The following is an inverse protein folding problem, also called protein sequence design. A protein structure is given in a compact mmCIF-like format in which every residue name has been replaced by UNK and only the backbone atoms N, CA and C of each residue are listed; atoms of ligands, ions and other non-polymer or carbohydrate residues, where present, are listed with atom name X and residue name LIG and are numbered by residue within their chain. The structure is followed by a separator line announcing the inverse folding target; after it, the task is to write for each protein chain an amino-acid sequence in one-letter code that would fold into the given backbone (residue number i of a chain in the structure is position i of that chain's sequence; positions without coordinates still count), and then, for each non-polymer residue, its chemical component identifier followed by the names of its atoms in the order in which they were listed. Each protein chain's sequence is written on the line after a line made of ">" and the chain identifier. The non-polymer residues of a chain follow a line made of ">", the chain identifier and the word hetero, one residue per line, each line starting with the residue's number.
data_IF_129496779816
#
_entry.id   IF_129496779816
#
_cell.length_a   1.000
_cell.length_b   1.000
_cell.length_c   1.000
_cell.angle_alpha   90.00
_cell.angle_beta   90.00
_cell.angle_gamma   90.00
#
_symmetry.space_group_name_H-M   'P 1'
#
loop_
_entity.id
_entity.type
_entity.pdbx_description
1 polymer ?
#
# COMPACT_ATOMS: atom_id res chain seq x y z
N UNK A 1 35.90 -19.74 -37.89
CA UNK A 1 35.61 -20.07 -36.73
C UNK A 1 34.27 -17.99 -36.40
N UNK A 2 33.24 -17.90 -36.84
CA UNK A 2 33.12 -16.72 -37.00
C UNK A 2 32.11 -16.62 -34.99
N UNK A 3 32.95 -15.07 -34.23
CA UNK A 3 32.26 -14.61 -32.89
C UNK A 3 30.87 -14.44 -33.27
N UNK A 4 30.04 -15.04 -32.72
CA UNK A 4 29.07 -14.12 -32.62
C UNK A 4 28.53 -13.41 -31.32
N UNK A 5 28.55 -12.07 -32.16
CA UNK A 5 28.13 -10.91 -30.74
C UNK A 5 26.76 -11.39 -30.16
N UNK A 6 27.13 -10.59 -28.62
CA UNK A 6 25.22 -10.94 -28.13
C UNK A 6 24.28 -10.08 -28.08
N UNK A 7 23.72 -10.31 -28.30
CA UNK A 7 22.15 -9.55 -29.03
C UNK A 7 22.08 -8.35 -27.70
N UNK A 8 21.69 -7.01 -27.53
CA UNK A 8 21.66 -6.01 -26.72
C UNK A 8 19.96 -6.49 -26.29
N UNK A 9 19.46 -7.01 -25.86
CA UNK A 9 17.95 -6.98 -25.26
C UNK A 9 17.81 -5.70 -24.64
N UNK A 10 16.92 -5.15 -25.74
CA UNK A 10 16.51 -3.47 -25.01
C UNK A 10 15.52 -4.22 -24.00
N UNK A 11 15.24 -3.90 -22.86
CA UNK A 11 14.34 -3.95 -22.20
C UNK A 11 13.12 -2.91 -22.48
N UNK A 12 12.29 -2.91 -22.80
CA UNK A 12 11.10 -2.42 -23.43
C UNK A 12 10.86 -1.72 -22.24
N UNK A 13 10.59 -1.06 -21.67
CA UNK A 13 9.64 -0.02 -20.63
C UNK A 13 8.33 0.20 -20.93
N UNK A 14 8.04 -1.14 -20.26
CA UNK A 14 6.50 -0.94 -20.51
C UNK A 14 6.29 0.12 -19.35
N UNK A 15 5.81 1.35 -19.86
CA UNK A 15 5.11 2.19 -19.13
C UNK A 15 4.02 1.72 -18.67
N UNK A 16 3.90 1.23 -17.30
CA UNK A 16 2.12 0.44 -16.36
C UNK A 16 2.08 1.20 -16.32
N UNK A 17 1.48 2.81 -16.43
CA UNK A 17 0.75 3.78 -15.47
C UNK A 17 0.88 4.28 -14.55
N UNK A 18 2.26 3.55 -13.83
CA UNK A 18 2.35 3.40 -12.13
C UNK A 18 2.75 4.31 -11.89
N UNK A 19 2.42 5.59 -10.71
CA UNK A 19 2.53 6.68 -10.60
C UNK A 19 4.44 6.54 -9.54
N UNK A 20 5.00 7.19 -10.50
CA UNK A 20 6.60 7.28 -9.87
C UNK A 20 7.02 8.10 -8.37
N UNK A 21 5.94 8.62 -8.11
CA UNK A 21 6.33 9.23 -7.05
C UNK A 21 6.47 8.61 -5.92
N UNK A 22 5.87 7.34 -5.34
CA UNK A 22 5.72 6.20 -4.80
C UNK A 22 7.41 5.72 -4.16
N UNK A 23 7.95 5.30 -5.70
CA UNK A 23 9.10 4.76 -6.32
C UNK A 23 10.20 5.71 -6.22
N UNK A 24 10.01 7.18 -5.88
CA UNK A 24 11.08 8.01 -5.80
C UNK A 24 11.20 8.77 -4.58
N UNK A 25 9.88 8.55 -3.81
CA UNK A 25 10.21 8.90 -2.46
C UNK A 25 10.61 8.02 -1.69
N UNK A 26 10.64 6.61 -2.02
CA UNK A 26 11.28 5.21 -1.19
C UNK A 26 12.71 5.35 -1.53
N UNK A 27 13.13 5.79 -2.70
CA UNK A 27 14.45 5.87 -3.20
C UNK A 27 15.59 6.97 -2.63
N UNK A 28 15.04 8.01 -2.75
CA UNK A 28 15.49 9.17 -2.39
C UNK A 28 15.54 9.00 -0.42
N UNK A 29 14.57 8.44 -0.30
CA UNK A 29 14.79 8.53 1.56
C UNK A 29 15.62 6.94 2.03
N UNK A 30 15.91 6.00 1.23
CA UNK A 30 16.59 5.04 1.64
C UNK A 30 18.13 5.25 0.68
N UNK A 31 18.17 6.41 -0.04
CA UNK A 31 19.42 6.60 -0.28
C UNK A 31 20.13 7.95 0.89
N UNK A 32 18.98 8.35 1.12
CA UNK A 32 19.86 9.37 2.30
C UNK A 32 20.26 8.83 3.79
N UNK A 33 19.51 7.66 3.95
CA UNK A 33 19.11 7.08 5.02
C UNK A 33 20.87 6.02 4.77
N UNK A 34 21.53 5.38 3.65
CA UNK A 34 22.50 4.62 3.85
C UNK A 34 23.47 6.00 3.59
N UNK A 35 23.70 7.27 3.06
CA UNK A 35 24.26 7.77 3.33
C UNK A 35 24.45 8.99 4.33
N UNK A 36 23.79 9.37 5.19
CA UNK A 36 23.88 9.31 6.61
C UNK A 36 24.05 8.36 7.42
N UNK A 37 24.22 6.81 7.14
CA UNK A 37 25.08 6.12 8.20
C UNK A 37 26.18 5.44 7.57
N UNK A 38 26.55 6.09 6.23
CA UNK A 38 28.39 6.10 5.98
C UNK A 38 29.27 7.40 6.12
N UNK A 39 28.09 8.12 7.20
CA UNK A 39 29.11 9.54 8.15
C UNK A 39 29.35 9.03 8.94
N UNK A 40 30.34 10.29 9.23
CA UNK A 40 30.65 9.77 10.39
C UNK A 40 29.69 10.00 11.57
N UNK A 41 29.64 9.74 13.15
CA UNK A 41 28.52 9.77 14.07
C UNK A 41 28.68 11.52 14.54
N UNK A 42 29.37 11.84 14.58
CA UNK A 42 29.33 13.20 14.50
C UNK A 42 28.49 14.32 13.97
N UNK A 43 28.29 13.66 13.00
CA UNK A 43 27.43 14.34 12.03
C UNK A 43 26.58 13.82 11.14
N UNK A 44 26.42 12.57 11.38
CA UNK A 44 24.98 12.02 10.98
C UNK A 44 23.73 12.08 11.61
N UNK A 45 22.89 13.00 11.34
CA UNK A 45 21.75 13.63 11.85
C UNK A 45 20.47 12.74 10.71
N UNK A 46 20.32 11.56 11.10
CA UNK A 46 19.36 10.48 10.31
C UNK A 46 18.40 10.63 10.93
N UNK A 47 16.76 10.78 9.94
CA UNK A 47 15.57 10.69 10.78
C UNK A 47 14.79 10.63 9.48
N UNK A 48 13.50 10.25 9.69
CA UNK A 48 12.37 9.77 8.82
C UNK A 48 11.10 10.64 9.31
N UNK A 49 10.58 11.64 8.54
CA UNK A 49 9.61 12.40 8.75
C UNK A 49 7.73 11.93 8.12
N UNK A 50 7.25 11.34 9.02
CA UNK A 50 5.53 10.69 8.25
C UNK A 50 4.81 11.63 8.75
N UNK A 51 4.21 12.20 7.48
CA UNK A 51 2.77 13.06 8.06
C UNK A 51 1.71 11.96 8.16
N UNK A 52 0.83 12.39 9.18
CA UNK A 52 -0.28 11.57 9.66
C UNK A 52 -1.45 12.58 9.64
N UNK A 53 -2.69 11.30 9.11
CA UNK A 53 -3.68 11.79 9.15
C UNK A 53 -4.11 12.32 11.00
N UNK A 54 -5.11 13.46 11.18
CA UNK A 54 -5.40 13.91 11.93
C UNK A 54 -6.58 12.19 12.48
N UNK A 55 -7.15 12.36 13.49
CA UNK A 55 -8.01 10.66 14.04
C UNK A 55 -9.41 11.47 13.41
N UNK A 56 -10.17 10.15 12.59
CA UNK A 56 -11.02 9.92 12.11
C UNK A 56 -12.22 11.02 13.53
N UNK A 57 -11.97 10.47 14.82
CA UNK A 57 -12.69 11.21 15.58
C UNK A 57 -12.65 12.56 16.51
N UNK A 58 -11.28 12.82 15.68
CA UNK A 58 -11.60 14.03 16.33
C UNK A 58 -12.58 15.50 15.59
N UNK A 59 -13.57 15.26 16.35
CA UNK A 59 -14.37 16.20 15.81
C UNK A 59 -14.86 17.43 17.22
N UNK A 60 -15.20 18.45 17.07
CA UNK A 60 -15.35 19.41 17.17
C UNK A 60 -16.69 19.51 17.46
N UNK A 61 -17.65 19.72 18.84
CA UNK A 61 -18.82 20.52 18.47
C UNK A 61 -18.98 22.04 18.33
N UNK A 62 -19.51 22.59 16.86
CA UNK A 62 -19.50 23.46 16.60
C UNK A 62 -20.70 24.46 17.74
N UNK A 63 -19.64 25.82 18.35
CA UNK A 63 -20.28 26.31 19.42
C UNK A 63 -21.78 26.91 19.24
N UNK A 64 -22.16 27.29 17.73
CA UNK A 64 -23.01 28.11 17.26
C UNK A 64 -24.38 27.36 17.25
N UNK A 65 -24.07 26.10 16.09
CA UNK A 65 -25.17 25.50 16.14
C UNK A 65 -25.48 24.03 16.75
N UNK A 66 -24.55 23.77 17.44
CA UNK A 66 -24.19 22.40 18.11
C UNK A 66 -24.33 20.91 17.25
N UNK A 67 -23.44 21.43 16.26
CA UNK A 67 -23.38 20.33 15.23
C UNK A 67 -22.14 19.68 15.46
N UNK A 68 -21.78 18.23 15.24
CA UNK A 68 -20.36 17.61 15.51
C UNK A 68 -19.69 17.81 13.86
N UNK A 69 -18.48 18.93 14.08
CA UNK A 69 -18.19 18.92 12.95
C UNK A 69 -16.29 18.08 13.29
N UNK A 70 -15.99 17.77 12.00
CA UNK A 70 -14.53 17.30 11.63
C UNK A 70 -13.85 18.36 12.28
N UNK A 71 -12.85 18.52 13.18
CA UNK A 71 -11.69 19.31 13.41
C UNK A 71 -11.17 19.62 12.12
N UNK A 72 -10.55 20.87 12.32
CA UNK A 72 -10.20 21.18 10.90
C UNK A 72 -8.96 19.88 11.04
N UNK A 73 -8.54 19.42 9.79
CA UNK A 73 -7.56 18.68 9.74
C UNK A 73 -6.54 19.41 9.90
N UNK A 74 -5.82 19.48 10.65
CA UNK A 74 -4.03 19.92 11.03
C UNK A 74 -3.33 18.62 10.45
N UNK A 75 -2.49 19.10 9.38
CA UNK A 75 -1.61 18.03 9.82
C UNK A 75 -0.52 17.76 10.31
N UNK A 76 -0.25 16.94 10.58
CA UNK A 76 0.63 16.33 12.12
C UNK A 76 2.20 16.14 11.34
N UNK A 77 3.02 15.95 11.67
CA UNK A 77 3.91 15.27 11.53
C UNK A 77 4.94 14.59 12.82
N UNK A 78 5.22 13.19 12.65
CA UNK A 78 6.15 12.51 13.33
C UNK A 78 7.22 12.10 12.59
N UNK A 79 8.38 12.75 13.56
CA UNK A 79 10.22 12.39 13.07
C UNK A 79 10.70 11.78 14.19
N UNK A 80 11.44 10.46 13.17
CA UNK A 80 11.94 9.72 14.13
C UNK A 80 13.41 9.46 13.47
N UNK A 81 14.15 9.62 14.83
CA UNK A 81 15.75 9.90 14.58
C UNK A 81 16.56 8.52 14.86
N UNK A 82 17.40 8.82 13.85
CA UNK A 82 18.86 7.63 14.17
C UNK A 82 19.56 8.07 14.94
N UNK A 83 20.36 7.56 16.01
CA UNK A 83 19.80 6.82 17.36
C UNK A 83 18.69 7.44 18.16
N UNK A 84 17.66 6.47 17.67
CA UNK A 84 16.56 6.89 18.48
C UNK A 84 16.67 7.50 20.17
N UNK A 85 15.36 8.82 20.42
CA UNK A 85 15.77 9.36 21.71
C UNK A 85 15.15 8.01 23.49
N UNK A 86 14.24 6.87 22.81
CA UNK A 86 14.12 5.85 23.09
C UNK A 86 14.03 4.74 22.44
N UNK A 87 14.31 3.82 23.30
CA UNK A 87 13.93 2.25 22.85
C UNK A 87 12.51 1.88 21.70
N UNK A 88 11.57 2.62 22.18
CA UNK A 88 10.43 3.09 21.32
C UNK A 88 10.47 3.25 20.09
N UNK A 89 10.96 4.67 20.37
CA UNK A 89 11.50 5.80 18.82
C UNK A 89 12.68 4.75 18.35
N UNK A 90 13.74 4.08 18.55
CA UNK A 90 14.23 3.64 18.00
C UNK A 90 13.97 2.40 17.22
N UNK A 91 13.22 1.62 17.86
CA UNK A 91 12.33 0.67 17.31
C UNK A 91 11.04 1.12 16.04
N UNK A 92 10.93 1.80 16.71
CA UNK A 92 9.67 2.81 15.53
C UNK A 92 10.61 2.54 13.99
N UNK A 93 11.79 3.51 14.21
CA UNK A 93 12.47 3.68 12.92
C UNK A 93 12.88 2.45 12.49
N UNK A 94 13.47 1.71 12.60
CA UNK A 94 13.65 0.78 12.25
C UNK A 94 12.33 -0.27 11.20
N UNK A 95 11.42 -0.33 12.49
CA UNK A 95 9.80 -0.82 11.46
C UNK A 95 9.60 -0.12 10.40
N UNK A 96 10.20 1.26 10.50
CA UNK A 96 9.50 2.20 9.67
C UNK A 96 10.42 2.05 8.07
N UNK A 97 11.94 1.57 8.69
CA UNK A 97 12.66 1.41 7.32
C UNK A 97 12.40 0.14 7.07
N UNK A 98 12.23 -0.84 7.36
CA UNK A 98 12.10 -2.57 7.11
C UNK A 98 10.73 -2.49 6.27
N UNK A 99 9.49 -1.34 6.40
CA UNK A 99 8.25 -1.47 5.87
C UNK A 99 8.75 -0.68 4.49
N UNK A 100 9.49 0.18 4.35
CA UNK A 100 10.41 0.87 3.08
C UNK A 100 11.08 0.19 2.29
N UNK A 101 11.91 -1.08 2.89
CA UNK A 101 12.75 -2.15 2.44
C UNK A 101 11.12 -3.21 1.62
N UNK A 102 10.50 -3.27 2.82
CA UNK A 102 9.80 -4.43 1.65
C UNK A 102 8.97 -3.61 0.54
N UNK A 103 8.31 -2.67 0.74
CA UNK A 103 7.71 -1.65 -0.15
C UNK A 103 8.66 -1.51 -1.88
N UNK A 104 10.20 -0.85 -1.32
CA UNK A 104 10.74 -0.45 -2.30
C UNK A 104 10.53 -2.32 -3.13
N UNK A 105 10.94 -3.70 -2.85
CA UNK A 105 10.95 -5.10 -3.51
C UNK A 105 9.99 -5.00 -4.16
N UNK A 106 8.51 -4.64 -3.64
CA UNK A 106 7.36 -5.06 -3.93
C UNK A 106 7.07 -4.20 -5.47
N UNK A 107 7.63 -3.15 -5.38
CA UNK A 107 7.14 -1.90 -6.66
C UNK A 107 7.89 -2.45 -7.64
N UNK A 108 9.58 -2.55 -7.44
CA UNK A 108 10.31 -3.14 -8.12
C UNK A 108 10.54 -4.58 -8.72
N UNK A 109 9.52 -5.55 -8.05
CA UNK A 109 9.28 -6.53 -8.44
C UNK A 109 7.66 -6.52 -9.08
N UNK A 110 7.08 -5.69 -9.50
CA UNK A 110 5.37 -5.66 -9.54
C UNK A 110 4.48 -6.80 -8.79
N UNK A 111 5.47 -7.06 -7.25
CA UNK A 111 4.36 -7.89 -6.80
C UNK A 111 3.41 -7.20 -5.74
N UNK A 112 2.06 -7.47 -5.83
CA UNK A 112 0.84 -6.49 -4.93
C UNK A 112 1.26 -7.88 -3.84
N UNK A 113 1.47 -6.89 -2.77
CA UNK A 113 1.30 -7.40 -1.18
C UNK A 113 0.02 -6.70 -0.68
N UNK A 114 -0.18 -7.54 0.67
CA UNK A 114 -1.37 -6.95 1.82
C UNK A 114 -0.34 -6.56 2.60
N UNK A 115 -1.13 -5.41 4.02
CA UNK A 115 -0.85 -5.02 5.36
C UNK A 115 -0.64 -6.67 5.96
N UNK A 116 -1.51 -7.59 5.73
CA UNK A 116 -1.43 -8.59 6.81
C UNK A 116 0.22 -9.64 5.73
N UNK A 117 0.30 -9.90 4.67
CA UNK A 117 1.85 -10.04 4.41
C UNK A 117 2.88 -9.40 4.70
N UNK A 118 2.75 -8.42 4.77
CA UNK A 118 3.76 -7.82 5.59
C UNK A 118 3.86 -7.90 7.24
N UNK A 119 3.04 -8.25 7.89
CA UNK A 119 2.80 -8.66 9.11
C UNK A 119 3.65 -9.98 9.14
N UNK A 120 2.82 -10.53 8.57
CA UNK A 120 3.45 -11.89 9.07
C UNK A 120 4.78 -12.29 8.65
N UNK A 121 5.90 -11.28 7.72
CA UNK A 121 7.05 -11.45 7.41
C UNK A 121 7.96 -11.84 8.64
N UNK A 122 7.47 -10.96 9.59
CA UNK A 122 7.90 -10.96 11.29
C UNK A 122 7.34 -10.38 12.53
N UNK A 123 6.19 -11.40 12.96
CA UNK A 123 5.37 -10.74 13.27
C UNK A 123 5.64 -10.19 14.99
N UNK A 124 7.12 -11.00 15.45
CA UNK A 124 7.96 -10.36 16.96
C UNK A 124 8.21 -9.19 16.59
N UNK A 125 9.31 -9.04 15.67
CA UNK A 125 9.52 -7.72 15.72
C UNK A 125 8.28 -6.49 15.26
N UNK A 126 7.42 -6.81 14.52
CA UNK A 126 6.02 -5.66 14.00
C UNK A 126 5.12 -5.70 15.23
N UNK A 127 4.74 -7.01 16.05
CA UNK A 127 3.92 -6.89 17.25
C UNK A 127 2.85 -7.22 17.19
N UNK A 128 1.96 -6.06 16.92
CA UNK A 128 1.03 -5.94 16.29
C UNK A 128 0.62 -5.43 14.77
N UNK A 129 -0.46 -6.14 14.17
CA UNK A 129 -1.02 -5.76 12.53
C UNK A 129 -1.15 -4.22 12.83
N UNK A 130 -1.63 -3.67 13.39
CA UNK A 130 -2.31 -2.08 13.18
C UNK A 130 -0.59 -1.19 13.36
N UNK A 131 0.27 -1.45 13.98
CA UNK A 131 1.70 -1.36 13.44
C UNK A 131 2.17 -1.16 12.15
N UNK A 132 1.67 -2.14 11.60
CA UNK A 132 2.02 -1.85 10.10
C UNK A 132 1.17 -1.67 9.21
N UNK A 133 -0.34 -1.51 9.79
CA UNK A 133 -1.48 -0.99 9.00
C UNK A 133 -1.36 0.71 9.13
N UNK A 134 -1.38 1.28 10.39
CA UNK A 134 -0.59 2.77 10.32
C UNK A 134 0.16 3.42 9.92
N UNK A 135 1.66 2.43 10.07
CA UNK A 135 2.87 2.97 8.90
C UNK A 135 2.73 3.00 7.48
N UNK A 136 2.14 1.94 7.12
CA UNK A 136 1.69 1.88 5.77
C UNK A 136 1.12 2.84 4.83
N UNK A 137 -0.07 3.60 5.42
CA UNK A 137 -1.56 4.48 5.49
C UNK A 137 -0.38 6.03 6.03
N UNK A 138 0.30 6.44 6.75
CA UNK A 138 0.85 7.24 7.37
C UNK A 138 1.73 7.63 5.95
N UNK A 139 2.97 6.35 5.45
CA UNK A 139 3.33 6.91 4.34
C UNK A 139 2.88 7.08 3.16
N UNK A 140 1.60 6.37 2.56
CA UNK A 140 0.73 6.59 1.51
C UNK A 140 0.35 7.88 1.98
N UNK A 141 0.09 8.20 3.12
CA UNK A 141 -0.10 9.75 3.40
C UNK A 141 0.66 10.70 2.90
N UNK A 142 2.15 10.54 3.37
CA UNK A 142 3.26 11.36 3.12
C UNK A 142 3.36 11.50 1.94
N UNK A 143 3.41 10.60 0.95
CA UNK A 143 3.52 10.60 -0.47
C UNK A 143 3.27 11.34 -1.19
N UNK A 144 1.85 11.09 -0.74
CA UNK A 144 0.36 11.68 -1.27
C UNK A 144 -0.21 10.79 -1.93
N UNK A 145 0.11 9.82 -2.39
CA UNK A 145 -0.30 8.58 -3.31
C UNK A 145 -1.66 7.60 -2.25
N UNK A 146 -2.32 7.00 -3.33
CA UNK A 146 -3.09 5.95 -3.26
C UNK A 146 -2.25 4.93 -2.44
N UNK A 147 -2.62 3.79 -1.71
CA UNK A 147 -2.72 2.84 -0.83
C UNK A 147 -1.54 1.61 -2.00
N UNK A 148 -2.70 1.80 -3.57
CA UNK A 148 -2.42 0.84 -4.24
C UNK A 148 -0.89 1.20 -5.52
N UNK A 149 -0.49 2.44 -5.04
CA UNK A 149 1.13 2.86 -5.63
C UNK A 149 1.87 2.76 -4.73
N UNK A 150 2.07 1.76 -3.39
CA UNK A 150 2.65 1.08 -3.26
C UNK A 150 2.50 -0.29 -3.44
N UNK A 151 1.66 -0.75 -4.19
CA UNK A 151 1.47 -2.23 -4.32
C UNK A 151 1.24 -2.82 -2.83
N UNK A 152 0.05 -2.41 -2.40
CA UNK A 152 -0.48 -2.60 -1.16
C UNK A 152 -1.93 -2.77 -1.19
N UNK A 153 -2.37 -3.49 -1.33
CA UNK A 153 -3.90 -4.38 -1.59
C UNK A 153 -4.70 -4.96 -0.08
N UNK A 154 -5.84 -4.90 -0.82
CA UNK A 154 -6.31 -6.24 0.56
C UNK A 154 -6.29 -7.83 -0.64
N UNK A 155 -5.86 -7.91 0.49
CA UNK A 155 -6.05 -9.85 -0.15
C UNK A 155 -7.52 -9.71 -0.88
N UNK A 156 -7.67 -10.53 -2.11
CA UNK A 156 -8.99 -10.97 -2.36
C UNK A 156 -9.23 -12.32 -1.78
N UNK A 157 -10.57 -12.05 -0.82
CA UNK A 157 -11.15 -13.03 -0.05
C UNK A 157 -12.52 -13.51 -0.34
N UNK A 158 -13.35 -12.77 -0.68
CA UNK A 158 -14.71 -12.19 -1.36
C UNK A 158 -14.72 -13.93 -2.50
N UNK A 159 -15.59 -14.70 -2.15
CA UNK A 159 -16.09 -15.26 -3.03
C UNK A 159 -17.47 -15.15 -3.79
N UNK A 160 -17.85 -15.05 -5.19
CA UNK A 160 -18.73 -14.78 -5.68
C UNK A 160 -19.48 -16.13 -6.46
N UNK A 161 -20.86 -16.01 -6.77
CA UNK A 161 -21.16 -16.81 -7.96
C UNK A 161 -22.65 -16.32 -8.16
N UNK A 162 -23.24 -16.78 -9.30
CA UNK A 162 -24.11 -16.25 -9.09
C UNK A 162 -24.11 -16.07 -11.32
N UNK A 163 -25.09 -15.39 -12.05
CA UNK A 163 -25.30 -15.24 -13.34
C UNK A 163 -25.10 -13.93 -14.43
N UNK A 164 -23.68 -13.52 -13.89
CA UNK A 164 -22.85 -12.22 -13.69
C UNK A 164 -21.59 -12.49 -15.16
N UNK A 165 -20.83 -11.31 -15.65
CA UNK A 165 -19.87 -11.27 -16.10
C UNK A 165 -18.73 -10.28 -15.23
N UNK A 166 -17.36 -10.11 -15.27
CA UNK A 166 -17.13 -9.28 -14.96
C UNK A 166 -16.08 -8.91 -15.85
N UNK A 167 -15.71 -7.75 -16.79
CA UNK A 167 -14.97 -7.17 -18.03
C UNK A 167 -14.48 -6.35 -17.59
N UNK A 168 -13.19 -6.30 -18.18
CA UNK A 168 -11.71 -5.49 -18.19
C UNK A 168 -12.10 -4.97 -19.82
N UNK A 169 -12.11 -4.04 -20.51
CA UNK A 169 -11.82 -3.32 -21.69
C UNK A 169 -12.49 -4.50 -22.49
N UNK A 170 -11.75 -5.28 -23.48
CA UNK A 170 -11.95 -6.37 -23.74
C UNK A 170 -11.78 -7.41 -23.11
N UNK A 171 -11.71 -7.85 -22.37
CA UNK A 171 -11.59 -9.42 -21.46
C UNK A 171 -11.82 -9.19 -20.44
N UNK A 172 -12.59 -10.54 -20.70
CA UNK A 172 -13.96 -11.06 -19.93
C UNK A 172 -13.03 -11.51 -18.49
N UNK A 173 -12.52 -11.13 -17.50
CA UNK A 173 -12.27 -11.48 -16.44
C UNK A 173 -13.29 -12.62 -15.38
N UNK A 174 -14.32 -12.64 -15.41
CA UNK A 174 -15.03 -13.70 -14.73
C UNK A 174 -16.44 -13.97 -15.67
N UNK A 175 -16.61 -15.35 -16.11
CA UNK A 175 -18.02 -15.41 -17.24
C UNK A 175 -18.32 -16.52 -15.99
N UNK A 176 -19.36 -15.84 -14.86
CA UNK A 176 -20.09 -17.03 -13.80
C UNK A 176 -21.09 -16.97 -14.81
N UNK A 177 -22.02 -17.25 -15.79
CA UNK A 177 -22.64 -17.39 -16.62
C UNK A 177 -22.35 -18.96 -16.97
N UNK A 178 -21.29 -19.50 -17.00
CA UNK A 178 -20.77 -20.54 -17.89
C UNK A 178 -20.05 -21.78 -16.94
N UNK A 179 -19.85 -21.33 -15.44
CA UNK A 179 -18.61 -21.95 -14.75
C UNK A 179 -20.23 -21.87 -13.63
N UNK A 180 -19.90 -23.41 -12.80
CA UNK A 180 -20.28 -24.00 -11.80
C UNK A 180 -20.12 -23.54 -10.22
N UNK A 181 -18.70 -22.64 -10.68
CA UNK A 181 -17.46 -23.18 -9.60
C UNK A 181 -17.96 -21.84 -8.43
N UNK A 182 -18.01 -21.26 -7.39
CA UNK A 182 -17.59 -20.12 -7.09
C UNK A 182 -15.73 -19.39 -7.43
N UNK A 183 -16.08 -18.11 -7.31
CA UNK A 183 -14.80 -17.68 -8.19
C UNK A 183 -14.03 -16.87 -7.28
N UNK A 184 -12.90 -16.64 -7.03
CA UNK A 184 -12.60 -15.36 -5.88
C UNK A 184 -12.63 -13.97 -6.97
N UNK A 185 -13.14 -13.03 -5.94
CA UNK A 185 -13.70 -11.67 -6.43
C UNK A 185 -12.20 -11.25 -7.02
N UNK A 186 -11.67 -10.95 -8.25
CA UNK A 186 -10.75 -10.36 -8.62
C UNK A 186 -10.67 -8.93 -8.12
N UNK A 187 -9.48 -7.78 -8.45
CA UNK A 187 -9.33 -6.71 -8.21
C UNK A 187 -10.19 -6.00 -8.98
N UNK A 188 -11.33 -5.40 -8.81
CA UNK A 188 -12.11 -4.02 -9.02
C UNK A 188 -11.21 -2.85 -9.93
N UNK A 189 -11.11 -2.76 -11.19
CA UNK A 189 -10.48 -1.35 -11.44
C UNK A 189 -10.97 -0.14 -12.17
N UNK A 190 -10.47 0.71 -12.47
CA UNK A 190 -11.41 1.89 -12.78
C UNK A 190 -11.83 1.18 -14.50
N UNK A 191 -12.87 1.67 -15.01
CA UNK A 191 -13.33 1.10 -16.40
C UNK A 191 -13.69 -0.38 -15.90
N UNK A 192 -13.95 -1.60 -14.98
CA UNK A 192 -14.41 -2.23 -14.84
C UNK A 192 -15.90 -2.45 -15.36
N UNK A 193 -16.12 -3.16 -16.20
CA UNK A 193 -18.19 -3.12 -16.29
C UNK A 193 -18.29 -4.71 -15.45
N UNK A 194 -19.66 -4.71 -15.08
CA UNK A 194 -20.18 -5.85 -14.36
C UNK A 194 -21.75 -6.07 -15.12
N UNK A 195 -21.62 -6.90 -15.86
CA UNK A 195 -22.62 -7.20 -16.95
C UNK A 195 -23.45 -8.35 -15.46
N UNK A 196 -24.70 -7.55 -15.29
CA UNK A 196 -25.68 -8.25 -14.37
C UNK A 196 -27.05 -7.99 -14.85
N UNK A 197 -27.17 -7.88 -16.34
CA UNK A 197 -28.19 -8.06 -17.18
C UNK A 197 -29.32 -9.16 -16.32
N UNK A 198 -28.94 -10.25 -16.40
CA UNK A 198 -29.96 -11.18 -16.01
C UNK A 198 -30.06 -11.82 -14.26
N UNK A 199 -29.39 -10.67 -13.54
CA UNK A 199 -29.22 -10.87 -12.19
C UNK A 199 -30.84 -9.98 -11.82
N UNK A 200 -31.72 -10.37 -10.81
CA UNK A 200 -32.93 -9.65 -9.93
C UNK A 200 -32.34 -9.48 -8.36
N UNK A 201 -31.37 -9.67 -7.98
CA UNK A 201 -30.91 -9.59 -6.49
C UNK A 201 -29.38 -10.13 -6.55
N UNK A 202 -28.85 -9.46 -5.75
CA UNK A 202 -27.66 -9.54 -5.03
C UNK A 202 -27.64 -9.93 -3.59
N UNK A 203 -27.32 -11.42 -3.15
CA UNK A 203 -27.06 -11.79 -1.67
C UNK A 203 -25.95 -12.03 -1.38
N UNK A 204 -25.58 -10.91 -0.15
CA UNK A 204 -24.35 -11.34 0.29
C UNK A 204 -24.35 -11.60 1.48
N UNK A 205 -23.43 -12.73 1.68
CA UNK A 205 -23.42 -13.71 2.98
C UNK A 205 -22.03 -13.15 3.91
N UNK A 206 -22.25 -12.80 5.03
CA UNK A 206 -21.54 -12.34 5.69
C UNK A 206 -20.87 -13.83 6.28
N UNK A 207 -19.81 -14.80 6.54
CA UNK A 207 -19.75 -15.76 7.28
C UNK A 207 -18.75 -15.32 7.96
N UNK A 208 -19.38 -15.49 9.78
CA UNK A 208 -18.95 -15.49 11.04
C UNK A 208 -17.66 -16.47 11.19
N UNK A 209 -16.30 -15.89 11.23
CA UNK A 209 -15.13 -16.86 10.99
C UNK A 209 -15.05 -17.64 12.78
#
# INVERSE_FOLDING_TARGET
>A
MAMVEPSIIHTLKIDDGRDPSAQEFIDKTLAALIHGLSQSPAEASISITLKRRASPIACIINPINGALEASPRVETYRKYSWPGKTAHEAWKFTVILRILAILDQAIRTGQLISKRDIYYIDPEFFRVQCTVDRIVDDLAYTIGVNRTALNVEAAAKGLVTGDFRLIRGSHILIDAQSVTEDSLIPRIEDGDEIDISRVRWVLVIEKEV
#
